data_IF_755861462549
#
_entry.id   IF_755861462549
#
_cell.length_a   1.000
_cell.length_b   1.000
_cell.length_c   1.000
_cell.angle_alpha   90.00
_cell.angle_beta   90.00
_cell.angle_gamma   90.00
#
_symmetry.space_group_name_H-M   'P 1'
#
loop_
_entity.id
_entity.type
_entity.pdbx_description
1 polymer ?
#
# COMPACT_ATOMS: atom_id res chain seq x y z
N UNK A 1 -36.56 15.60 7.18
CA UNK A 1 -36.11 16.11 7.89
C UNK A 1 -34.57 15.14 7.73
N UNK A 2 -33.83 15.15 7.59
CA UNK A 2 -32.42 14.22 8.00
C UNK A 2 -31.46 14.83 7.94
N UNK A 3 -31.31 15.27 9.53
CA UNK A 3 -30.47 15.96 9.93
C UNK A 3 -29.81 14.46 10.63
N UNK A 4 -28.46 13.86 9.82
CA UNK A 4 -27.51 13.41 10.47
C UNK A 4 -26.03 13.33 9.81
N UNK A 5 -25.05 13.96 10.90
CA UNK A 5 -24.15 14.06 10.36
C UNK A 5 -22.99 13.47 9.45
N UNK A 6 -22.73 13.29 8.52
CA UNK A 6 -21.89 12.57 8.06
C UNK A 6 -20.44 12.41 8.27
N UNK A 7 -19.71 11.75 9.24
CA UNK A 7 -18.20 12.27 9.12
C UNK A 7 -18.01 12.58 10.43
N UNK A 8 -18.84 12.39 12.05
CA UNK A 8 -18.21 12.45 13.15
C UNK A 8 -17.35 10.86 13.62
N UNK A 9 -15.84 11.15 13.09
CA UNK A 9 -15.15 10.00 13.41
C UNK A 9 -15.59 9.57 14.66
N UNK A 10 -15.99 8.25 15.06
CA UNK A 10 -15.36 7.09 16.00
C UNK A 10 -14.13 7.14 16.17
N UNK A 11 -13.52 7.97 16.69
CA UNK A 11 -12.45 7.96 17.76
C UNK A 11 -12.71 6.76 18.72
N UNK A 12 -12.43 5.99 18.07
CA UNK A 12 -12.34 4.55 19.12
C UNK A 12 -10.86 4.28 19.39
N UNK A 13 -10.54 4.26 20.83
CA UNK A 13 -9.10 3.89 21.19
C UNK A 13 -8.59 2.34 20.25
N UNK A 14 -9.38 1.65 19.60
CA UNK A 14 -9.06 0.48 18.84
C UNK A 14 -8.26 1.25 17.25
N UNK A 15 -7.27 0.89 16.94
CA UNK A 15 -6.93 0.76 15.44
C UNK A 15 -7.89 0.22 14.98
N UNK A 16 -8.05 0.62 13.54
CA UNK A 16 -9.25 0.13 12.81
C UNK A 16 -8.46 -0.81 11.87
N UNK A 17 -7.09 -1.41 12.59
CA UNK A 17 -6.28 -2.55 12.02
C UNK A 17 -5.51 -3.40 12.93
N UNK A 18 -4.69 -4.27 12.57
CA UNK A 18 -3.89 -5.68 13.47
C UNK A 18 -2.83 -5.32 12.67
N UNK A 19 -1.88 -4.89 13.56
CA UNK A 19 0.25 -5.47 13.64
C UNK A 19 -0.05 -6.67 13.32
N UNK A 20 1.31 -6.79 12.43
CA UNK A 20 1.74 -8.36 12.86
C UNK A 20 3.52 -7.92 12.54
N UNK A 21 4.28 -8.35 13.35
CA UNK A 21 5.54 -8.32 13.18
C UNK A 21 5.88 -9.52 12.34
N UNK A 22 6.86 -9.05 11.61
CA UNK A 22 7.05 -10.41 10.16
C UNK A 22 8.88 -10.77 10.59
N UNK A 23 8.98 -11.39 9.82
CA UNK A 23 10.87 -11.95 9.62
C UNK A 23 11.28 -10.83 9.06
N UNK A 24 12.00 -10.39 9.63
CA UNK A 24 12.97 -9.35 8.27
C UNK A 24 14.61 -10.38 8.47
N UNK A 25 14.26 -11.15 7.34
CA UNK A 25 15.65 -11.59 6.35
C UNK A 25 16.45 -10.84 5.99
N UNK A 26 18.29 -11.13 6.39
CA UNK A 26 18.93 -9.92 5.90
C UNK A 26 18.60 -10.02 3.75
N UNK A 27 18.78 -8.58 3.53
CA UNK A 27 19.03 -8.58 1.65
C UNK A 27 19.66 -9.56 0.89
N UNK A 28 20.93 -10.15 1.88
CA UNK A 28 21.88 -10.73 1.06
C UNK A 28 20.97 -11.95 1.44
N UNK A 29 20.18 -12.54 2.33
CA UNK A 29 19.75 -13.77 2.38
C UNK A 29 18.57 -14.05 1.53
N UNK A 30 18.12 -13.04 1.34
CA UNK A 30 16.78 -13.12 0.50
C UNK A 30 17.21 -13.13 -1.21
N UNK A 31 18.32 -12.53 -1.49
CA UNK A 31 18.81 -12.41 -2.60
C UNK A 31 19.56 -13.44 -3.40
N UNK A 32 20.01 -14.38 -2.24
CA UNK A 32 20.67 -15.95 -2.47
C UNK A 32 18.93 -16.66 -2.43
N UNK A 33 18.27 -16.58 -1.74
CA UNK A 33 17.30 -17.78 -2.05
C UNK A 33 16.93 -17.79 -3.17
N UNK A 34 16.48 -16.13 -3.60
CA UNK A 34 15.76 -15.99 -4.97
C UNK A 34 16.65 -16.00 -5.81
N UNK A 35 17.91 -16.52 -6.29
CA UNK A 35 18.67 -16.56 -7.16
C UNK A 35 18.67 -17.94 -7.26
N UNK A 36 18.64 -18.43 -5.71
CA UNK A 36 18.93 -20.04 -6.61
C UNK A 36 17.71 -20.75 -6.82
N UNK A 37 16.60 -19.87 -6.14
CA UNK A 37 15.26 -20.32 -6.06
C UNK A 37 14.34 -20.51 -7.73
N UNK A 38 15.01 -19.42 -8.48
CA UNK A 38 14.78 -19.14 -9.73
C UNK A 38 15.41 -19.35 -10.80
N UNK A 39 17.06 -19.70 -10.77
CA UNK A 39 17.79 -20.11 -11.34
C UNK A 39 17.27 -21.07 -12.79
N UNK A 40 16.63 -21.82 -12.56
CA UNK A 40 16.11 -23.22 -13.07
C UNK A 40 15.21 -22.56 -13.76
N UNK A 41 14.51 -21.58 -13.99
CA UNK A 41 13.30 -21.08 -14.55
C UNK A 41 13.61 -20.12 -15.72
N UNK A 42 15.10 -19.31 -15.74
CA UNK A 42 15.44 -18.30 -16.54
C UNK A 42 16.77 -18.60 -17.08
N UNK A 43 17.08 -18.52 -18.27
CA UNK A 43 18.14 -18.80 -18.82
C UNK A 43 19.58 -18.10 -18.56
N UNK A 44 19.23 -16.62 -17.76
CA UNK A 44 20.12 -15.86 -17.56
C UNK A 44 19.57 -15.05 -16.67
N UNK A 45 19.70 -15.01 -15.03
CA UNK A 45 18.84 -14.54 -14.35
C UNK A 45 20.18 -14.00 -13.10
N UNK A 46 20.12 -12.50 -12.90
CA UNK A 46 20.75 -11.90 -11.51
C UNK A 46 19.44 -11.41 -10.56
N UNK A 47 19.68 -11.43 -9.78
CA UNK A 47 18.88 -10.77 -8.51
C UNK A 47 20.02 -9.99 -7.89
N UNK A 48 19.20 -8.51 -7.78
CA UNK A 48 20.39 -7.09 -7.65
C UNK A 48 19.30 -6.64 -6.35
N UNK A 49 19.69 -6.48 -4.97
CA UNK A 49 19.40 -5.94 -3.97
C UNK A 49 19.13 -4.51 -3.17
N UNK A 50 20.02 -3.76 -4.98
CA UNK A 50 20.27 -2.35 -5.02
C UNK A 50 18.60 -1.98 -5.32
N UNK A 51 18.24 -0.46 -4.93
CA UNK A 51 17.08 -0.18 -5.15
C UNK A 51 17.69 1.08 -6.25
N UNK A 52 16.97 1.24 -7.56
CA UNK A 52 17.74 2.09 -8.14
C UNK A 52 16.94 3.56 -8.15
N UNK A 53 17.33 4.93 -8.50
CA UNK A 53 16.59 5.73 -8.56
C UNK A 53 15.27 5.57 -9.23
N UNK A 54 14.02 5.51 -8.28
CA UNK A 54 12.62 5.41 -8.97
C UNK A 54 11.72 6.82 -9.22
N UNK A 55 12.66 7.88 -9.01
CA UNK A 55 12.01 9.22 -9.86
C UNK A 55 11.97 9.21 -11.18
N UNK A 56 12.74 8.68 -11.92
CA UNK A 56 13.31 8.48 -13.50
C UNK A 56 12.93 7.54 -13.86
N UNK A 57 12.68 8.12 -15.46
CA UNK A 57 12.49 7.10 -16.25
C UNK A 57 13.15 5.52 -15.78
N UNK A 58 12.68 4.27 -16.18
CA UNK A 58 11.29 4.01 -16.57
C UNK A 58 10.38 3.93 -15.74
N UNK A 59 10.36 4.34 -14.36
CA UNK A 59 9.48 4.21 -13.13
C UNK A 59 8.56 5.60 -13.12
N UNK A 60 9.47 6.73 -13.09
CA UNK A 60 8.59 8.09 -13.10
C UNK A 60 7.33 7.95 -11.75
N UNK A 61 8.09 7.29 -10.41
CA UNK A 61 7.67 7.30 -9.05
C UNK A 61 7.84 8.54 -8.79
N UNK A 62 6.60 8.70 -7.13
CA UNK A 62 7.08 10.05 -6.58
C UNK A 62 8.07 9.57 -5.64
N UNK A 63 8.52 8.86 -4.96
CA UNK A 63 9.32 8.29 -4.32
C UNK A 63 10.82 8.27 -4.83
N UNK A 64 11.74 8.59 -4.18
CA UNK A 64 13.40 8.29 -4.56
C UNK A 64 13.70 6.76 -4.70
N UNK A 65 12.92 5.83 -3.59
CA UNK A 65 13.30 4.39 -3.60
C UNK A 65 12.01 3.78 -2.82
N UNK A 66 12.24 2.68 -2.58
CA UNK A 66 11.43 1.64 -1.87
C UNK A 66 12.27 0.99 -0.55
N UNK A 67 13.01 1.44 0.12
CA UNK A 67 13.43 1.39 0.89
C UNK A 67 13.09 2.03 2.28
N UNK A 68 13.51 1.93 3.59
CA UNK A 68 13.09 2.81 4.75
C UNK A 68 12.47 2.07 5.65
N UNK A 69 11.72 2.64 6.23
CA UNK A 69 10.41 1.70 7.48
C UNK A 69 9.40 1.28 6.54
N UNK A 70 9.90 -0.13 5.72
CA UNK A 70 9.00 -0.70 4.96
C UNK A 70 7.46 -1.57 6.14
N UNK A 71 6.21 -1.08 5.57
CA UNK A 71 4.72 -2.14 5.92
C UNK A 71 4.52 -2.69 5.11
N UNK A 72 3.60 -3.99 5.31
CA UNK A 72 2.31 -4.48 4.13
C UNK A 72 1.16 -4.27 4.50
N UNK A 73 0.74 -3.28 4.13
CA UNK A 73 -0.94 -3.16 4.50
C UNK A 73 -1.74 -4.18 3.70
N UNK A 74 -2.57 -5.22 4.35
CA UNK A 74 -4.18 -6.10 4.04
C UNK A 74 -4.82 -5.91 4.01
N UNK A 75 -5.74 -5.39 3.29
CA UNK A 75 -7.30 -5.10 3.22
C UNK A 75 -7.90 -6.42 2.83
N UNK A 76 -8.29 -7.13 4.28
CA UNK A 76 -8.29 -8.56 4.24
C UNK A 76 -9.98 -8.36 3.65
N UNK A 77 -10.72 -9.43 2.97
CA UNK A 77 -11.70 -9.42 2.16
C UNK A 77 -12.78 -9.56 3.09
N UNK A 78 -13.72 -8.90 3.70
CA UNK A 78 -14.91 -8.67 3.88
C UNK A 78 -15.48 -9.26 3.25
N UNK A 79 -16.09 -10.29 3.76
CA UNK A 79 -17.19 -11.18 3.34
C UNK A 79 -18.39 -10.07 2.31
N UNK A 80 -18.28 -11.32 0.96
CA UNK A 80 -19.52 -10.98 0.14
C UNK A 80 -21.19 -10.13 0.19
N UNK A 81 -21.09 -10.65 2.01
CA UNK A 81 -22.82 -9.57 1.96
C UNK A 81 -22.21 -8.22 3.15
N UNK A 82 -21.11 -8.00 3.31
CA UNK A 82 -20.81 -6.56 3.36
C UNK A 82 -21.16 -5.51 1.91
N UNK A 83 -21.74 -4.47 2.63
CA UNK A 83 -21.93 -3.07 1.82
C UNK A 83 -20.46 -2.26 1.18
N UNK A 84 -21.03 -2.39 0.12
CA UNK A 84 -19.29 -1.27 -0.93
C UNK A 84 -18.51 -0.10 0.43
N UNK A 85 -19.97 0.47 0.91
CA UNK A 85 -19.40 1.43 1.63
C UNK A 85 -18.46 1.37 2.86
N UNK A 86 -19.32 0.15 3.39
CA UNK A 86 -18.59 -0.30 4.69
C UNK A 86 -17.43 -1.29 4.60
N UNK A 87 -17.09 -1.55 3.04
CA UNK A 87 -15.57 -2.38 2.66
C UNK A 87 -14.76 -1.24 2.56
N UNK A 88 -14.79 -0.04 1.72
CA UNK A 88 -14.88 0.96 1.30
C UNK A 88 -13.47 2.04 2.18
N UNK A 89 -12.37 2.18 2.34
CA UNK A 89 -11.48 2.51 3.77
C UNK A 89 -10.86 3.85 2.80
N UNK A 90 -10.34 4.69 4.28
CA UNK A 90 -9.33 5.70 3.49
C UNK A 90 -8.46 5.45 4.20
N UNK A 91 -7.10 5.24 3.21
CA UNK A 91 -5.62 4.90 2.98
C UNK A 91 -5.22 6.26 4.07
N UNK A 92 -5.66 7.08 3.72
CA UNK A 92 -4.64 8.21 4.68
C UNK A 92 -4.95 8.22 5.94
N UNK A 93 -6.35 7.85 6.84
CA UNK A 93 -6.51 7.29 8.20
C UNK A 93 -6.05 6.32 8.55
N UNK A 94 -5.74 5.34 7.46
CA UNK A 94 -4.90 4.68 8.33
C UNK A 94 -3.20 4.57 7.99
N UNK A 95 -2.77 5.50 7.43
CA UNK A 95 -1.49 5.94 7.17
C UNK A 95 -1.12 6.97 8.53
N UNK A 96 -1.80 8.14 8.41
CA UNK A 96 -1.26 9.24 9.43
C UNK A 96 -1.65 8.35 10.94
N UNK A 97 -2.18 7.85 11.23
CA UNK A 97 -1.91 6.96 12.60
C UNK A 97 -0.63 6.40 12.88
N UNK A 98 -0.02 6.14 11.99
CA UNK A 98 1.25 4.60 11.90
C UNK A 98 2.23 5.40 10.99
N UNK A 99 2.63 6.30 10.43
CA UNK A 99 4.03 7.48 9.72
C UNK A 99 3.31 8.43 8.77
N UNK A 100 3.76 9.38 8.95
CA UNK A 100 3.40 11.04 8.67
C UNK A 100 3.87 11.42 6.88
N UNK A 101 5.00 10.69 6.73
CA UNK A 101 5.09 10.19 5.45
C UNK A 101 5.75 9.16 5.02
N UNK A 102 4.77 8.46 3.80
CA UNK A 102 4.09 7.38 2.95
C UNK A 102 4.51 7.20 2.30
N UNK A 103 5.38 6.49 0.83
CA UNK A 103 5.25 6.01 -0.48
C UNK A 103 4.22 4.28 -0.63
N UNK A 104 3.61 4.93 -0.85
CA UNK A 104 1.99 3.64 -1.09
C UNK A 104 2.60 3.03 -2.58
N UNK A 105 2.92 1.65 -2.52
CA UNK A 105 2.36 1.07 -3.93
C UNK A 105 1.81 -0.18 -3.83
N UNK A 106 1.10 -0.57 -4.85
CA UNK A 106 -0.09 -1.68 -4.41
C UNK A 106 -0.84 -2.04 -5.63
N UNK A 107 -1.62 -3.06 -5.67
CA UNK A 107 -2.80 -3.39 -6.37
C UNK A 107 -4.19 -3.20 -5.45
N UNK A 108 -5.10 -2.46 -5.70
CA UNK A 108 -6.42 -2.68 -5.46
C UNK A 108 -7.30 -1.76 -6.14
N UNK A 109 -8.49 -2.06 -6.04
CA UNK A 109 -9.62 -1.37 -6.05
C UNK A 109 -10.00 0.07 -5.54
N UNK A 110 -9.50 0.96 -6.00
CA UNK A 110 -9.87 2.30 -5.86
C UNK A 110 -10.90 3.28 -6.51
N UNK A 111 -11.95 3.58 -5.80
CA UNK A 111 -12.99 4.71 -6.09
C UNK A 111 -12.58 5.60 -5.92
N UNK A 112 -13.00 6.76 -6.50
CA UNK A 112 -13.63 8.05 -5.94
C UNK A 112 -14.92 7.99 -5.49
N UNK A 113 -14.94 9.05 -4.11
CA UNK A 113 -16.13 9.17 -3.54
C UNK A 113 -17.64 9.49 -4.49
N UNK A 114 -17.30 9.39 -5.71
CA UNK A 114 -18.43 9.74 -6.69
C UNK A 114 -18.58 9.23 -7.60
N UNK A 115 -17.12 8.05 -8.03
CA UNK A 115 -16.86 6.94 -9.57
C UNK A 115 -18.34 6.37 -9.30
N UNK A 116 -19.39 6.04 -10.28
CA UNK A 116 -20.24 5.12 -10.71
C UNK A 116 -19.40 3.77 -10.58
N UNK A 117 -20.59 2.62 -10.12
CA UNK A 117 -20.06 1.42 -9.96
C UNK A 117 -19.22 0.45 -11.09
N UNK A 118 -19.56 1.00 -12.19
CA UNK A 118 -17.93 0.73 -13.57
C UNK A 118 -17.19 1.64 -13.84
N UNK A 119 -16.85 2.48 -13.03
CA UNK A 119 -15.37 3.56 -13.34
C UNK A 119 -14.31 2.87 -12.45
N UNK A 120 -14.21 1.33 -12.95
CA UNK A 120 -12.76 0.61 -12.24
C UNK A 120 -11.72 0.92 -13.12
N UNK A 121 -11.09 1.76 -11.99
CA UNK A 121 -9.34 1.75 -12.31
C UNK A 121 -8.74 0.91 -11.74
N UNK A 122 -8.24 0.00 -12.13
CA UNK A 122 -6.91 -1.37 -12.22
C UNK A 122 -5.81 -0.20 -11.83
N UNK A 123 -5.80 0.44 -10.58
CA UNK A 123 -4.72 1.46 -10.55
C UNK A 123 -3.49 0.23 -9.72
N UNK A 124 -2.47 0.67 -10.26
CA UNK A 124 -0.81 -0.06 -9.59
C UNK A 124 -1.26 1.61 -8.73
N UNK A 125 -1.61 1.62 -7.55
CA UNK A 125 -2.29 2.78 -6.62
C UNK A 125 -0.21 3.41 -6.21
N UNK A 126 0.22 4.55 -7.01
CA UNK A 126 1.38 5.15 -6.25
C UNK A 126 0.58 6.10 -5.61
N UNK A 127 0.18 6.35 -4.25
CA UNK A 127 -0.07 6.81 -3.18
C UNK A 127 1.15 7.81 -2.62
N UNK A 128 1.79 8.96 -2.65
CA UNK A 128 2.06 9.73 -2.25
C UNK A 128 1.84 10.52 -1.41
N UNK A 129 1.66 10.15 -0.17
CA UNK A 129 1.56 11.12 0.71
C UNK A 129 2.54 12.09 1.34
N UNK A 130 2.59 13.55 0.63
CA UNK A 130 4.04 14.07 0.46
C UNK A 130 2.75 15.54 1.74
N UNK A 131 3.09 15.17 2.94
CA UNK A 131 2.49 16.48 4.07
C UNK A 131 3.23 17.43 2.92
N UNK A 132 2.19 19.05 2.92
CA UNK A 132 2.95 19.88 2.24
C UNK A 132 3.63 20.46 3.79
N UNK A 133 4.73 20.84 3.90
CA UNK A 133 5.53 21.78 4.79
C UNK A 133 5.78 20.90 6.32
N UNK A 134 7.27 20.56 6.24
CA UNK A 134 8.08 20.83 7.66
C UNK A 134 9.32 20.85 7.53
#
# INVERSE_FOLDING_TARGET
MAEGPNGDTYTTDYLPYRQYSLNEPTLSKIAEVLQNGMQPLFQQLTVIASCPCLTTAPYNLAGVGLGGNTSIIEFLYLNDNVPWNRRTRDIREILTTSCRDSFVIGSSYATKPHIPYYGYIRVINIFTFLCPFG
#
